data_IF_259684109168
#
_entry.id   IF_259684109168
#
_cell.length_a   1.000
_cell.length_b   1.000
_cell.length_c   1.000
_cell.angle_alpha   90.00
_cell.angle_beta   90.00
_cell.angle_gamma   90.00
#
_symmetry.space_group_name_H-M   'P 1'
#
loop_
_entity.id
_entity.type
_entity.pdbx_description
1 polymer ?
#
# COMPACT_ATOMS: atom_id res chain seq x y z
N UNK A 1 2.34 10.33 21.58
CA UNK A 1 2.89 9.44 20.37
C UNK A 1 1.20 10.34 19.56
N UNK A 2 2.09 11.21 18.54
CA UNK A 2 0.80 11.77 17.67
C UNK A 2 1.03 11.01 16.57
N UNK A 3 -0.49 10.21 16.25
CA UNK A 3 -0.41 9.61 15.20
C UNK A 3 -0.32 10.60 13.96
N UNK A 4 0.31 9.95 12.55
CA UNK A 4 0.07 10.64 11.42
C UNK A 4 -0.71 10.92 11.00
N UNK A 5 -1.04 12.29 10.52
CA UNK A 5 -2.41 12.34 10.51
C UNK A 5 -2.62 11.68 8.63
N UNK A 6 -2.81 10.49 8.70
CA UNK A 6 -3.48 9.60 6.99
C UNK A 6 -4.51 10.16 6.47
N UNK A 7 -5.28 11.74 6.41
CA UNK A 7 -6.49 12.44 6.01
C UNK A 7 -6.36 12.11 4.40
N UNK A 8 -5.20 11.66 3.63
CA UNK A 8 -5.08 11.67 2.41
C UNK A 8 -5.84 10.28 1.87
N UNK A 9 -5.85 9.28 3.05
CA UNK A 9 -6.31 7.71 2.52
C UNK A 9 -7.59 7.32 3.32
N UNK A 10 -7.59 8.06 4.33
CA UNK A 10 -8.82 7.36 4.97
C UNK A 10 -10.12 8.20 4.96
N UNK A 11 -10.92 6.93 4.20
CA UNK A 11 -12.59 7.68 4.18
C UNK A 11 -13.08 7.74 5.06
N UNK A 12 -14.43 8.53 5.39
CA UNK A 12 -14.61 9.28 7.32
C UNK A 12 -15.68 8.32 7.99
N UNK A 13 -16.00 7.38 7.01
CA UNK A 13 -17.03 6.43 7.53
C UNK A 13 -17.24 4.44 6.84
N UNK A 14 -16.32 3.95 7.44
CA UNK A 14 -16.36 2.46 7.91
C UNK A 14 -15.53 2.25 9.07
N UNK A 15 -15.94 0.72 9.32
CA UNK A 15 -15.18 -0.21 9.92
C UNK A 15 -13.43 0.00 10.33
N UNK A 16 -13.04 0.83 9.33
CA UNK A 16 -11.72 0.98 9.06
C UNK A 16 -11.16 2.00 10.16
N UNK A 17 -11.81 2.69 10.86
CA UNK A 17 -10.95 3.08 11.74
C UNK A 17 -10.56 2.29 13.14
N UNK A 18 -10.87 1.19 13.10
CA UNK A 18 -9.27 0.95 14.01
C UNK A 18 -8.42 0.57 13.34
N UNK A 19 -8.09 0.63 12.22
CA UNK A 19 -6.64 0.11 11.68
C UNK A 19 -6.41 1.23 10.16
N UNK A 20 -6.55 2.55 10.82
CA UNK A 20 -6.47 2.97 9.87
C UNK A 20 -5.48 3.22 8.68
N UNK A 21 -4.20 2.80 8.99
CA UNK A 21 -3.36 2.19 8.24
C UNK A 21 -2.85 1.58 7.53
N UNK A 22 -3.94 0.57 7.25
CA UNK A 22 -3.93 -0.73 6.56
C UNK A 22 -4.34 -0.61 4.68
N UNK A 23 -3.85 -0.85 4.11
CA UNK A 23 -3.76 -0.84 2.80
C UNK A 23 -3.73 -2.42 1.93
N UNK A 24 -4.63 -2.50 0.87
CA UNK A 24 -4.57 -3.54 -0.12
C UNK A 24 -3.64 -3.25 -0.74
N UNK A 25 -2.61 -3.59 -1.05
CA UNK A 25 -1.74 -3.93 -2.22
C UNK A 25 -2.75 -5.40 -3.21
N UNK A 26 -2.78 -4.15 -4.66
CA UNK A 26 -3.60 -5.04 -5.33
C UNK A 26 -3.19 -5.08 -7.01
N UNK A 27 -3.17 -5.74 -7.87
CA UNK A 27 -2.75 -5.75 -9.22
C UNK A 27 -3.21 -5.19 -9.82
N UNK A 28 -3.20 -5.28 -11.13
CA UNK A 28 -3.55 -4.47 -12.18
C UNK A 28 -5.25 -4.78 -12.61
N UNK A 29 -5.59 -5.59 -12.00
CA UNK A 29 -7.11 -6.47 -12.02
C UNK A 29 -7.91 -6.33 -11.07
N UNK A 30 -7.66 -5.35 -9.98
CA UNK A 30 -8.00 -4.55 -8.72
C UNK A 30 -8.17 -6.18 -7.80
N UNK A 31 -7.60 -7.14 -7.98
CA UNK A 31 -7.08 -8.27 -7.26
C UNK A 31 -6.15 -8.03 -5.58
N UNK A 32 -6.50 -7.96 -4.61
CA UNK A 32 -5.94 -8.11 -3.89
C UNK A 32 -4.74 -9.15 -3.43
N UNK A 33 -3.74 -8.88 -3.17
CA UNK A 33 -2.44 -9.96 -3.00
C UNK A 33 -1.48 -9.98 -1.48
N UNK A 34 -1.41 -8.73 -1.37
CA UNK A 34 -0.90 -8.60 -0.70
C UNK A 34 -1.30 -7.24 0.50
N UNK A 35 -0.57 -6.84 1.46
CA UNK A 35 -0.96 -6.05 2.66
C UNK A 35 0.16 -4.71 2.19
N UNK A 36 -0.22 -3.44 3.37
CA UNK A 36 0.90 -2.34 3.16
C UNK A 36 0.33 -1.29 4.34
N UNK A 37 0.86 -0.70 4.40
CA UNK A 37 0.66 0.23 5.60
C UNK A 37 1.17 1.83 5.08
N UNK A 38 0.08 2.80 5.74
CA UNK A 38 0.27 3.98 5.50
C UNK A 38 1.59 4.40 6.27
N UNK A 39 2.45 5.08 5.92
CA UNK A 39 3.45 5.15 6.54
C UNK A 39 3.71 7.46 6.29
N UNK A 40 2.99 8.12 5.32
CA UNK A 40 2.90 9.71 4.93
C UNK A 40 1.72 9.67 4.26
N UNK A 41 1.69 11.08 3.54
CA UNK A 41 0.01 11.37 2.69
C UNK A 41 0.49 10.60 2.01
N UNK A 42 1.31 10.17 0.97
CA UNK A 42 1.34 9.78 -0.11
C UNK A 42 2.92 8.52 -0.41
N UNK A 43 2.84 7.96 0.95
CA UNK A 43 3.61 6.48 1.01
C UNK A 43 3.22 5.46 1.65
N UNK A 44 3.30 4.89 1.40
CA UNK A 44 3.10 3.22 1.81
C UNK A 44 4.01 2.57 2.21
N UNK A 45 4.13 1.49 3.00
CA UNK A 45 5.09 0.34 3.44
C UNK A 45 4.74 -0.80 2.67
N UNK A 46 5.27 -1.73 2.27
CA UNK A 46 4.87 -3.49 2.10
C UNK A 46 6.45 -4.12 2.08
N UNK A 47 6.56 -5.30 1.25
CA UNK A 47 7.40 -5.68 1.60
C UNK A 47 7.67 -6.11 -0.18
N UNK A 48 9.47 -6.46 -0.07
CA UNK A 48 9.66 -6.02 -1.19
C UNK A 48 9.35 -7.36 -2.14
N UNK A 49 9.10 -8.46 -1.26
CA UNK A 49 8.62 -10.07 -2.34
C UNK A 49 7.75 -9.78 -3.17
N UNK A 50 6.78 -9.00 -2.31
CA UNK A 50 5.15 -8.05 -2.96
C UNK A 50 5.36 -7.27 -4.22
N UNK A 51 6.44 -6.43 -4.71
CA UNK A 51 6.48 -5.81 -5.30
C UNK A 51 7.62 -5.91 -6.09
N UNK A 52 8.75 -6.46 -6.45
CA UNK A 52 9.92 -7.17 -7.01
C UNK A 52 9.16 -7.79 -8.58
N UNK A 53 9.63 -7.33 -9.17
CA UNK A 53 9.38 -7.54 -10.70
C UNK A 53 8.01 -7.14 -11.34
N UNK A 54 7.32 -6.23 -10.66
CA UNK A 54 6.11 -5.06 -10.84
C UNK A 54 6.68 -3.55 -11.26
N UNK A 55 6.15 -3.45 -11.98
CA UNK A 55 6.41 -1.93 -12.70
C UNK A 55 4.92 -1.00 -11.57
N UNK A 56 5.26 0.17 -11.70
CA UNK A 56 4.54 0.89 -10.47
C UNK A 56 2.58 1.19 -10.96
N UNK A 57 2.24 1.17 -12.45
CA UNK A 57 1.43 1.26 -13.10
C UNK A 57 0.59 0.22 -13.69
N UNK A 58 1.12 -1.29 -12.79
CA UNK A 58 0.66 -2.81 -12.61
C UNK A 58 0.00 -2.92 -11.20
N UNK A 59 0.34 -1.94 -10.52
CA UNK A 59 -0.03 -1.73 -8.57
C UNK A 59 -0.78 -0.74 -8.71
N UNK A 60 -1.67 -1.05 -7.69
CA UNK A 60 -3.04 0.05 -6.86
C UNK A 60 -2.81 -0.23 -5.63
N UNK A 61 -3.36 0.72 -5.00
CA UNK A 61 -3.48 0.43 -3.41
C UNK A 61 -5.10 0.51 -3.23
N UNK A 62 -5.67 0.40 -2.32
CA UNK A 62 -6.75 0.21 -1.33
C UNK A 62 -6.48 0.56 -0.30
N UNK A 63 -7.02 1.57 0.06
CA UNK A 63 -7.33 2.34 1.44
C UNK A 63 -8.51 2.82 1.91
N UNK A 64 -8.60 2.51 3.07
CA UNK A 64 -10.39 2.73 4.12
C UNK A 64 -11.32 1.82 3.75
N UNK A 65 -11.03 0.72 3.84
CA UNK A 65 -12.15 -0.58 3.47
C UNK A 65 -11.56 -1.04 4.23
N UNK A 66 -12.38 -2.07 4.81
CA UNK A 66 -12.49 -3.88 5.34
C UNK A 66 -12.78 -4.70 4.59
N UNK A 67 -13.20 -4.52 3.44
CA UNK A 67 -13.76 -5.42 2.54
C UNK A 67 -12.95 -5.45 1.19
N UNK A 68 -12.22 -6.65 1.16
CA UNK A 68 -11.59 -7.20 0.12
C UNK A 68 -11.92 -6.94 -1.03
N UNK A 69 -13.24 -6.88 -1.91
CA UNK A 69 -13.48 -6.69 -3.09
C UNK A 69 -14.60 -5.26 -3.09
N UNK A 70 -14.55 -4.46 -2.31
CA UNK A 70 -15.38 -2.84 -2.14
C UNK A 70 -15.16 -2.33 -1.57
N UNK A 71 -15.43 -1.01 -1.73
CA UNK A 71 -15.50 -0.14 -0.37
C UNK A 71 -13.78 0.60 -0.72
N UNK A 72 -13.37 1.83 0.05
CA UNK A 72 -12.91 2.54 0.69
C UNK A 72 -12.47 3.28 -1.13
N UNK A 73 -11.02 3.56 -0.98
CA UNK A 73 -10.12 4.36 -2.33
C UNK A 73 -9.26 3.47 -3.43
N UNK A 74 -9.47 3.75 -4.42
CA UNK A 74 -8.12 3.00 -4.84
C UNK A 74 -7.22 4.13 -5.20
N UNK A 75 -5.86 4.43 -5.19
CA UNK A 75 -4.28 5.24 -6.23
C UNK A 75 -3.94 4.31 -6.55
N UNK A 76 -3.47 4.55 -7.88
CA UNK A 76 -2.71 4.44 -8.68
C UNK A 76 -1.53 4.33 -7.78
N UNK A 77 0.06 3.37 -8.19
CA UNK A 77 0.76 3.14 -7.43
C UNK A 77 1.96 4.44 -8.44
N UNK A 78 2.37 5.14 -8.30
CA UNK A 78 3.88 6.10 -9.65
C UNK A 78 4.51 5.47 -9.21
N UNK A 79 5.58 5.17 -7.98
CA UNK A 79 6.51 4.54 -7.44
C UNK A 79 6.26 3.51 -6.72
N UNK A 80 7.44 2.75 -7.09
CA UNK A 80 7.68 1.49 -6.76
C UNK A 80 9.65 1.61 -5.65
N UNK A 81 9.82 1.65 -4.59
CA UNK A 81 11.48 1.40 -3.96
C UNK A 81 11.53 0.23 -3.23
N UNK A 82 11.91 -0.94 -3.78
CA UNK A 82 12.91 -1.91 -3.20
C UNK A 82 13.66 -1.60 -2.40
N UNK A 83 14.26 -2.27 -1.19
CA UNK A 83 15.48 -2.53 -0.73
C UNK A 83 16.55 -2.87 -1.65
N UNK A 84 17.61 -2.09 -1.76
CA UNK A 84 18.39 -2.39 -2.42
C UNK A 84 19.70 -3.52 -2.72
N UNK A 85 19.65 -4.12 -1.01
CA UNK A 85 20.30 -5.46 -0.50
C UNK A 85 18.64 -6.23 -0.54
N UNK A 86 17.51 -6.09 -1.15
CA UNK A 86 16.53 -7.05 -0.83
C UNK A 86 17.30 -8.19 -1.75
N UNK A 87 16.90 -9.74 -0.84
CA UNK A 87 17.58 -10.91 -1.43
C UNK A 87 16.64 -11.89 -1.55
N UNK A 88 15.66 -12.13 -3.01
CA UNK A 88 15.06 -13.12 -3.15
C UNK A 88 14.85 -14.74 -2.75
N UNK A 89 16.28 -15.16 -2.43
CA UNK A 89 16.52 -16.73 -2.04
C UNK A 89 16.30 -16.14 -0.81
N UNK A 90 16.51 -15.02 0.20
CA UNK A 90 16.34 -15.33 1.86
C UNK A 90 15.79 -14.45 2.38
N UNK A 91 14.70 -13.88 1.87
CA UNK A 91 14.21 -12.33 2.15
C UNK A 91 14.62 -11.74 3.15
N UNK A 92 16.05 -11.69 2.90
CA UNK A 92 16.44 -10.53 3.49
C UNK A 92 16.63 -9.38 2.78
N UNK A 93 16.18 -8.27 4.03
CA UNK A 93 15.64 -7.00 3.44
C UNK A 93 14.10 -6.85 2.46
N UNK A 94 13.64 -7.78 2.74
CA UNK A 94 12.32 -7.89 2.51
C UNK A 94 10.95 -6.71 2.63
N UNK A 95 11.15 -5.37 2.61
CA UNK A 95 11.07 -4.13 2.51
C UNK A 95 11.20 -3.11 1.44
N UNK A 96 9.93 -2.89 1.09
CA UNK A 96 9.10 -1.83 -0.36
C UNK A 96 8.44 -0.61 0.41
N UNK A 97 9.13 0.03 0.15
CA UNK A 97 8.30 1.96 -0.58
C UNK A 97 7.58 1.64 -1.53
N UNK A 98 5.97 2.37 -1.49
CA UNK A 98 4.97 2.58 -2.44
C UNK A 98 4.71 4.02 -2.46
N UNK A 99 4.74 4.52 -3.61
CA UNK A 99 4.59 6.23 -3.26
C UNK A 99 3.07 5.97 -4.45
N UNK A 100 2.09 6.86 -3.90
CA UNK A 100 0.60 7.33 -4.69
C UNK A 100 0.64 8.12 -5.36
N UNK A 101 -0.10 8.61 -6.68
CA UNK A 101 -0.20 10.05 -6.88
C UNK A 101 -0.99 10.95 -6.25
N UNK A 102 -0.90 11.88 -5.48
CA UNK A 102 -1.87 12.34 -5.14
C UNK A 102 -2.62 13.19 -6.22
N UNK A 103 -4.14 13.42 -6.36
CA UNK A 103 -4.57 14.40 -7.48
C UNK A 103 -5.00 15.66 -6.74
#
# INVERSE_FOLDING_TARGET
MKLCPAKLLVAPQLPSTQFPHMLALMNANNAQFCGASIISNNWGVSAAHCTVGFSANQLRVRAGSSQVNSGGSIHVVSQIINHASYNARTLNNDISLIRVRTH
#
